data_IF_827668284399
#
_entry.id   IF_827668284399
#
_cell.length_a   1.000
_cell.length_b   1.000
_cell.length_c   1.000
_cell.angle_alpha   90.00
_cell.angle_beta   90.00
_cell.angle_gamma   90.00
#
_symmetry.space_group_name_H-M   'P 1'
#
loop_
_entity.id
_entity.type
_entity.pdbx_description
1 polymer ?
#
# COMPACT_ATOMS: atom_id res chain seq x y z
N UNK A 1 -1.51 -9.07 14.84
CA UNK A 1 -0.73 -8.09 13.76
C UNK A 1 -1.79 -6.33 13.56
N UNK A 2 -1.29 -5.54 13.90
CA UNK A 2 -2.68 -4.16 13.54
C UNK A 2 -1.93 -3.87 12.01
N UNK A 3 -2.69 -3.44 11.03
CA UNK A 3 -2.37 -2.62 9.69
C UNK A 3 -2.66 -1.30 9.97
N UNK A 4 -2.07 -0.28 9.26
CA UNK A 4 -1.83 1.12 8.70
C UNK A 4 -1.58 1.20 7.53
N UNK A 5 -2.79 1.68 6.36
CA UNK A 5 -2.66 2.25 5.28
C UNK A 5 -3.00 3.05 4.70
N UNK A 6 -3.12 3.55 3.25
CA UNK A 6 -3.74 4.50 2.88
C UNK A 6 -5.12 4.68 2.72
N UNK A 7 -5.78 5.12 2.71
CA UNK A 7 -7.11 4.79 2.34
C UNK A 7 -7.62 4.30 1.33
N UNK A 8 -6.83 4.50 -0.30
CA UNK A 8 -7.13 4.00 -1.26
C UNK A 8 -6.86 2.56 -1.56
N UNK A 9 -6.08 1.99 -0.56
CA UNK A 9 -6.09 0.43 -0.19
C UNK A 9 -7.28 -0.26 0.31
N UNK A 10 -8.30 0.57 0.95
CA UNK A 10 -9.74 0.32 1.76
C UNK A 10 -10.25 -0.91 0.96
N UNK A 11 -10.81 -0.82 -0.01
CA UNK A 11 -11.32 -1.96 -1.05
C UNK A 11 -10.69 -3.29 -0.55
N UNK A 12 -9.26 -2.96 -0.82
CA UNK A 12 -7.95 -4.23 -1.41
C UNK A 12 -8.17 -5.12 0.02
N UNK A 13 -7.58 -4.03 0.99
CA UNK A 13 -7.35 -4.62 2.19
C UNK A 13 -8.42 -5.40 3.11
N UNK A 14 -9.96 -4.75 2.96
CA UNK A 14 -11.04 -4.94 3.82
C UNK A 14 -11.48 -6.28 2.96
N UNK A 15 -11.42 -6.18 1.69
CA UNK A 15 -11.98 -7.56 0.91
C UNK A 15 -10.59 -8.90 1.35
N UNK A 16 -9.39 -8.72 1.25
CA UNK A 16 -8.57 -9.74 2.01
C UNK A 16 -8.82 -9.97 3.58
N UNK A 17 -9.13 -9.20 4.61
CA UNK A 17 -9.56 -9.56 5.46
C UNK A 17 -10.95 -10.59 5.60
N UNK A 18 -11.92 -9.62 5.08
CA UNK A 18 -13.34 -10.69 4.87
C UNK A 18 -12.94 -11.64 4.54
N UNK A 19 -12.25 -12.15 3.24
CA UNK A 19 -12.16 -13.66 2.86
C UNK A 19 -11.28 -14.31 3.72
N UNK A 20 -10.79 -14.06 4.47
CA UNK A 20 -10.18 -14.75 5.97
C UNK A 20 -8.80 -14.51 6.08
N UNK A 21 -7.93 -13.95 4.61
CA UNK A 21 -6.28 -13.82 4.28
C UNK A 21 -5.49 -13.29 5.30
N UNK A 22 -6.36 -11.58 5.17
CA UNK A 22 -5.65 -11.21 6.30
C UNK A 22 -6.24 -11.00 7.61
N UNK A 23 -5.77 -12.27 8.99
CA UNK A 23 -6.18 -12.02 10.43
C UNK A 23 -5.17 -10.74 11.45
N UNK A 24 -5.83 -9.12 10.42
CA UNK A 24 -5.30 -8.57 11.43
C UNK A 24 -6.62 -8.13 12.71
N UNK A 25 -5.79 -7.66 13.65
CA UNK A 25 -6.28 -7.10 15.04
C UNK A 25 -7.64 -6.22 14.81
N UNK A 26 -6.63 -4.70 14.06
CA UNK A 26 -7.47 -3.56 13.34
C UNK A 26 -6.37 -3.48 12.30
N UNK A 27 -7.25 -2.69 11.12
CA UNK A 27 -6.73 -1.57 10.17
C UNK A 27 -7.11 -0.56 9.96
N UNK A 28 -6.33 0.04 10.20
CA UNK A 28 -6.26 1.86 10.24
C UNK A 28 -6.04 2.58 9.18
N UNK A 29 -6.50 3.54 8.79
CA UNK A 29 -6.57 4.48 7.27
C UNK A 29 -6.11 5.52 7.90
N UNK A 30 -5.02 6.12 6.82
CA UNK A 30 -5.03 7.55 6.74
C UNK A 30 -5.95 8.16 5.58
N UNK A 31 -6.60 9.42 5.69
CA UNK A 31 -7.04 10.00 4.45
C UNK A 31 -6.93 9.29 2.77
N UNK A 32 -7.23 9.44 2.11
CA UNK A 32 -6.75 8.93 0.88
C UNK A 32 -6.13 9.95 -0.10
N UNK A 33 -4.91 9.67 -0.88
CA UNK A 33 -4.44 10.62 -1.57
C UNK A 33 -3.45 11.57 -0.64
N UNK A 34 -2.96 11.24 1.01
CA UNK A 34 -2.24 12.30 1.17
C UNK A 34 -1.16 12.30 0.67
N UNK A 35 -0.02 11.58 0.18
CA UNK A 35 1.08 11.26 -1.07
C UNK A 35 0.89 13.33 -1.26
N UNK A 36 -0.21 13.71 -1.53
CA UNK A 36 -0.04 15.18 -2.11
C UNK A 36 -0.01 16.17 -1.31
N UNK A 37 0.02 15.76 0.29
CA UNK A 37 0.48 16.35 1.25
C UNK A 37 0.65 15.88 2.28
N UNK A 38 2.20 16.35 2.61
CA UNK A 38 2.99 15.43 3.07
C UNK A 38 2.97 15.62 4.49
N UNK A 39 2.52 16.64 5.03
CA UNK A 39 2.51 17.52 6.82
C UNK A 39 1.30 16.62 6.90
N UNK A 40 0.51 16.52 6.11
CA UNK A 40 -0.80 16.09 6.96
C UNK A 40 -1.04 14.35 7.11
N UNK A 41 -0.18 13.70 5.98
CA UNK A 41 0.07 12.25 5.75
C UNK A 41 1.22 12.27 7.02
N UNK A 42 2.02 12.72 7.22
CA UNK A 42 2.70 12.23 8.26
C UNK A 42 2.17 12.79 9.77
N UNK A 43 1.28 13.36 10.13
CA UNK A 43 1.14 14.16 11.03
C UNK A 43 -0.55 12.44 11.27
N UNK A 44 -1.46 12.30 9.78
CA UNK A 44 -2.24 11.06 9.83
C UNK A 44 -1.63 9.83 10.46
N UNK A 45 -0.34 9.26 9.66
CA UNK A 45 0.34 8.13 9.83
C UNK A 45 0.63 8.28 11.07
N UNK A 46 1.28 8.97 11.83
CA UNK A 46 1.72 8.88 13.54
C UNK A 46 1.10 8.66 14.36
N UNK A 47 -0.27 9.61 13.97
CA UNK A 47 -1.33 9.01 14.81
C UNK A 47 -1.77 7.92 14.82
N UNK A 48 -2.58 7.13 13.45
CA UNK A 48 -2.66 6.14 13.18
C UNK A 48 -1.78 5.11 14.03
N UNK A 49 -0.10 4.82 13.86
CA UNK A 49 0.46 4.26 14.56
C UNK A 49 0.52 3.91 15.77
N UNK A 50 0.59 5.03 16.73
CA UNK A 50 0.22 5.73 18.01
C UNK A 50 -1.57 4.96 18.14
N UNK A 51 -2.58 4.85 17.48
CA UNK A 51 -3.64 4.17 17.58
C UNK A 51 -3.58 2.21 17.48
N UNK A 52 -3.10 2.06 16.50
CA UNK A 52 -2.64 0.92 16.05
C UNK A 52 -1.88 0.16 17.32
N UNK A 53 -1.03 0.62 17.90
CA UNK A 53 -0.35 -0.08 19.45
C UNK A 53 -1.14 -0.38 20.26
N UNK A 54 -2.16 0.19 20.42
CA UNK A 54 -3.36 -0.29 21.27
C UNK A 54 -3.96 -1.39 21.06
N UNK A 55 -3.73 -1.77 20.07
CA UNK A 55 -4.86 -2.90 19.60
C UNK A 55 -3.48 -4.46 18.57
N UNK A 56 -2.31 -3.91 18.75
CA UNK A 56 -1.11 -5.07 18.71
C UNK A 56 0.55 -4.60 19.14
N UNK A 57 0.98 -5.76 19.40
CA UNK A 57 2.06 -5.32 19.47
C UNK A 57 2.86 -4.90 18.22
N UNK A 58 2.84 -5.80 16.94
CA UNK A 58 3.25 -6.16 16.10
C UNK A 58 2.11 -4.94 14.89
N UNK A 59 3.12 -3.97 14.09
CA UNK A 59 2.14 -3.41 13.13
C UNK A 59 2.82 -3.22 11.43
N UNK A 60 1.62 -3.73 10.38
CA UNK A 60 2.25 -3.74 9.24
C UNK A 60 2.04 -2.41 9.05
N UNK A 61 2.65 -1.90 8.32
CA UNK A 61 2.33 -0.58 7.70
C UNK A 61 2.26 -0.68 5.93
N UNK A 62 1.30 -0.69 5.24
CA UNK A 62 0.82 -0.81 3.83
C UNK A 62 1.25 0.46 2.97
N UNK A 63 1.99 1.22 3.01
CA UNK A 63 2.82 2.37 2.34
C UNK A 63 4.16 1.76 1.78
N UNK A 64 4.45 2.61 0.55
CA UNK A 64 5.90 2.04 -0.42
C UNK A 64 6.52 3.39 0.05
N UNK A 65 8.17 3.11 -0.80
CA UNK A 65 8.82 4.23 -0.33
C UNK A 65 9.01 5.67 -1.26
N UNK A 66 7.96 5.44 -2.00
CA UNK A 66 7.48 6.81 -2.78
C UNK A 66 6.37 7.24 -2.39
N UNK A 67 5.55 7.01 -1.31
CA UNK A 67 4.42 7.34 -0.71
C UNK A 67 4.51 8.59 0.19
N UNK A 68 5.40 8.81 0.40
CA UNK A 68 6.57 10.00 0.94
C UNK A 68 7.21 10.31 0.73
N UNK A 69 7.50 11.95 -0.13
CA UNK A 69 8.91 12.75 -0.76
C UNK A 69 8.66 13.42 -0.22
N UNK A 70 9.17 13.83 0.89
CA UNK A 70 9.79 15.64 1.35
C UNK A 70 10.33 16.17 1.01
N UNK A 71 10.25 17.13 -0.65
CA UNK A 71 11.41 17.68 -1.33
C UNK A 71 12.46 18.78 -0.44
N UNK A 72 12.11 19.73 0.95
CA UNK A 72 12.58 20.17 2.00
C UNK A 72 13.86 18.70 1.82
N UNK A 73 13.46 18.14 2.81
CA UNK A 73 14.07 17.37 3.50
C UNK A 73 14.49 15.97 2.75
N UNK A 74 15.14 15.54 1.80
CA UNK A 74 14.98 14.12 1.15
C UNK A 74 15.42 13.11 2.07
N UNK A 75 16.26 13.25 3.60
CA UNK A 75 16.16 12.19 4.71
C UNK A 75 15.30 12.38 5.31
N UNK A 76 14.02 12.72 5.30
CA UNK A 76 12.70 12.58 6.16
C UNK A 76 11.83 11.55 5.57
N UNK A 77 12.18 10.15 5.25
CA UNK A 77 11.57 9.00 4.22
C UNK A 77 10.46 8.36 5.62
N UNK A 78 9.83 7.56 4.93
CA UNK A 78 8.50 6.96 5.47
C UNK A 78 9.48 5.91 6.72
N UNK A 79 10.62 5.15 6.43
CA UNK A 79 11.02 4.13 6.63
C UNK A 79 11.46 5.48 8.39
N UNK A 80 12.36 6.69 8.17
CA UNK A 80 12.44 7.35 9.16
C UNK A 80 11.32 7.57 9.99
N UNK A 81 10.52 7.72 9.80
CA UNK A 81 9.04 8.61 10.31
C UNK A 81 8.46 6.73 11.36
N UNK A 82 8.84 5.71 10.97
CA UNK A 82 8.26 4.45 11.32
C UNK A 82 9.38 3.97 11.98
N UNK A 83 11.07 4.17 12.06
CA UNK A 83 11.63 3.90 12.97
C UNK A 83 11.54 4.82 14.36
N UNK A 84 11.09 6.04 14.51
CA UNK A 84 11.14 7.44 15.49
C UNK A 84 9.94 6.61 16.21
N UNK A 85 8.94 5.92 15.87
CA UNK A 85 7.82 5.09 16.67
C UNK A 85 8.31 3.92 17.46
N UNK A 86 9.78 3.33 17.28
CA UNK A 86 10.06 2.34 17.91
C UNK A 86 9.89 0.80 17.55
N UNK A 87 10.49 0.10 18.14
CA UNK A 87 10.29 -1.25 17.49
C UNK A 87 9.05 -2.02 17.58
N UNK A 88 9.37 -3.33 16.30
CA UNK A 88 7.84 -3.48 15.97
C UNK A 88 6.30 -3.04 15.13
N UNK A 89 7.30 -2.41 14.41
CA UNK A 89 6.49 -1.59 13.16
C UNK A 89 7.01 -2.33 11.79
N UNK A 90 6.52 -3.10 11.18
CA UNK A 90 7.53 -3.61 9.82
C UNK A 90 6.22 -2.73 8.62
N UNK A 91 7.35 -2.51 7.52
CA UNK A 91 6.52 -2.31 6.35
C UNK A 91 6.33 -2.40 5.44
N UNK A 92 5.54 -3.18 4.63
CA UNK A 92 6.00 -3.64 2.70
C UNK A 92 6.56 -3.03 2.02
N UNK A 93 7.15 -3.94 1.04
CA UNK A 93 8.12 -3.37 -0.25
C UNK A 93 7.91 -3.43 -1.04
N UNK A 94 7.60 -2.40 -1.40
CA UNK A 94 6.53 -1.51 -2.42
C UNK A 94 7.08 -0.36 -2.95
N UNK A 95 6.92 0.36 -3.88
CA UNK A 95 7.43 2.15 -4.01
C UNK A 95 6.16 2.91 -4.07
N UNK A 96 4.95 2.51 -4.62
CA UNK A 96 3.68 2.89 -3.93
C UNK A 96 2.73 2.11 -4.61
N UNK A 97 1.33 2.79 -3.91
CA UNK A 97 -0.11 2.06 -4.13
C UNK A 97 -0.16 1.20 -5.17
N UNK A 98 -0.01 1.82 -6.43
CA UNK A 98 -0.08 1.18 -7.65
C UNK A 98 0.98 -0.39 -7.64
N UNK A 99 2.61 0.19 -7.20
CA UNK A 99 3.36 -1.21 -7.42
C UNK A 99 3.17 -2.21 -6.16
N UNK A 100 2.25 -1.79 -5.33
CA UNK A 100 1.78 -2.59 -4.79
C UNK A 100 0.61 -3.89 -5.47
N UNK A 101 -0.37 -3.78 -6.64
CA UNK A 101 -1.17 -3.94 -6.79
C UNK A 101 -0.51 -4.70 -8.24
N UNK A 102 0.22 -4.05 -8.91
CA UNK A 102 0.95 -4.52 -10.40
C UNK A 102 2.26 -3.88 -10.16
N UNK A 103 3.00 -5.21 -10.66
CA UNK A 103 4.43 -4.63 -10.37
C UNK A 103 5.05 -3.75 -11.88
N UNK A 104 6.07 -3.67 -12.17
CA UNK A 104 6.98 -2.80 -13.38
C UNK A 104 6.68 -3.98 -14.41
N UNK A 105 6.90 -5.26 -14.41
CA UNK A 105 6.72 -5.91 -15.60
C UNK A 105 5.46 -6.28 -15.94
N UNK A 106 4.11 -6.47 -15.05
CA UNK A 106 3.01 -6.51 -15.34
C UNK A 106 2.31 -5.05 -16.16
N UNK A 107 2.81 -3.70 -15.33
CA UNK A 107 2.10 -2.70 -16.05
C UNK A 107 2.68 -2.57 -16.96
N UNK A 108 4.24 -2.51 -17.82
CA UNK A 108 4.70 -3.09 -19.14
C UNK A 108 3.93 -4.09 -19.99
N UNK A 109 3.26 -4.88 -19.33
CA UNK A 109 2.84 -5.75 -20.46
C UNK A 109 0.93 -5.05 -20.61
N UNK A 110 0.39 -4.64 -19.63
CA UNK A 110 -0.89 -4.40 -19.52
C UNK A 110 -0.73 -2.90 -20.34
N UNK A 111 0.47 -2.50 -20.09
CA UNK A 111 0.57 -0.91 -21.12
C UNK A 111 0.82 -1.02 -22.67
N UNK A 112 1.09 -2.09 -23.20
CA UNK A 112 1.08 -2.43 -24.67
C UNK A 112 2.21 -1.53 -24.89
N UNK A 113 2.74 -1.01 -23.97
CA UNK A 113 4.02 0.46 -25.09
C UNK A 113 2.96 1.86 -24.99
N UNK A 114 1.89 1.82 -24.57
CA UNK A 114 0.90 3.17 -24.22
C UNK A 114 1.64 4.01 -22.80
N UNK A 115 1.16 5.24 -23.25
CA UNK A 115 1.82 6.06 -22.02
C UNK A 115 0.34 5.87 -21.13
N UNK A 116 0.36 5.29 -20.00
CA UNK A 116 -0.76 4.95 -18.75
C UNK A 116 -1.12 5.69 -17.77
N UNK A 117 -1.76 6.25 -17.17
CA UNK A 117 -2.10 7.14 -15.97
C UNK A 117 -2.35 5.89 -14.97
N UNK A 118 -1.60 5.40 -13.86
CA UNK A 118 -2.22 3.73 -13.46
C UNK A 118 -3.14 4.63 -12.04
N UNK A 119 -4.30 3.83 -12.02
CA UNK A 119 -4.80 4.05 -10.63
C UNK A 119 -5.18 3.25 -9.96
N UNK A 120 -5.51 2.82 -8.74
CA UNK A 120 -6.40 1.93 -8.09
C UNK A 120 -7.40 2.09 -7.73
N UNK A 121 -8.43 1.52 -7.37
CA UNK A 121 -10.18 1.49 -7.49
C UNK A 121 -10.40 2.48 -6.76
N UNK A 122 -9.45 2.54 -5.53
CA UNK A 122 -10.07 3.80 -4.69
C UNK A 122 -9.88 5.16 -4.97
N UNK A 123 -9.11 5.42 -5.87
CA UNK A 123 -9.36 7.08 -6.47
C UNK A 123 -10.70 6.97 -7.44
N UNK A 124 -11.73 5.96 -7.93
CA UNK A 124 -12.90 6.32 -8.25
C UNK A 124 -13.57 7.23 -7.37
N UNK A 125 -13.40 6.60 -5.90
CA UNK A 125 -13.91 7.07 -4.97
C UNK A 125 -13.90 8.34 -4.28
N UNK A 126 -12.41 8.55 -4.52
CA UNK A 126 -11.89 9.77 -3.83
C UNK A 126 -11.24 10.89 -4.67
N UNK A 127 -10.99 10.79 -5.81
CA UNK A 127 -10.76 11.63 -6.58
C UNK A 127 -10.72 13.18 -6.42
N UNK A 128 -11.56 13.72 -6.01
CA UNK A 128 -12.01 14.65 -5.56
C UNK A 128 -10.98 14.89 -4.28
N UNK A 129 -11.15 14.34 -3.28
CA UNK A 129 -10.31 14.52 -1.87
C UNK A 129 -8.81 14.61 -2.02
N UNK A 130 -8.35 13.57 -3.46
CA UNK A 130 -6.98 13.57 -3.29
C UNK A 130 -6.22 14.73 -4.45
N UNK A 131 -6.77 15.17 -5.33
CA UNK A 131 -6.92 16.07 -6.17
C UNK A 131 -7.13 17.56 -6.01
N UNK A 132 -7.65 17.44 -4.03
CA UNK A 132 -8.42 18.94 -4.23
C UNK A 132 -7.64 20.24 -3.88
N UNK A 133 -6.46 20.32 -3.98
CA UNK A 133 -5.28 21.53 -4.41
C UNK A 133 -4.84 21.31 -5.45
N UNK A 134 -5.50 20.64 -6.59
CA UNK A 134 -4.96 20.37 -7.89
C UNK A 134 -6.11 21.59 -8.85
N UNK A 135 -5.30 22.86 -9.26
CA UNK A 135 -5.96 23.41 -10.30
C UNK A 135 -6.85 22.84 -11.81
N UNK A 136 -7.49 23.39 -12.60
CA UNK A 136 -7.28 22.87 -14.08
C UNK A 136 -6.48 23.18 -15.02
N UNK A 137 -5.62 23.77 -14.67
CA UNK A 137 -3.95 24.03 -15.43
C UNK A 137 -3.12 22.89 -15.12
N UNK A 138 -3.25 22.89 -14.12
CA UNK A 138 -1.93 21.34 -13.40
C UNK A 138 -2.52 20.30 -14.01
N UNK A 139 -4.21 20.01 -13.92
CA UNK A 139 -4.77 19.10 -14.42
C UNK A 139 -4.44 18.67 -16.01
N UNK A 140 -4.81 19.69 -16.66
CA UNK A 140 -4.48 19.72 -18.07
C UNK A 140 -2.91 19.72 -18.40
N UNK A 141 -2.38 20.03 -17.68
CA UNK A 141 -0.43 20.28 -17.89
C UNK A 141 -0.01 18.38 -17.82
N UNK A 142 -0.47 17.70 -17.05
CA UNK A 142 -0.54 16.54 -16.71
C UNK A 142 -1.15 15.35 -17.17
N UNK A 143 -1.91 15.32 -17.16
CA UNK A 143 -2.90 13.80 -17.44
C UNK A 143 -3.19 13.87 -18.94
N UNK A 144 -3.08 14.68 -19.91
CA UNK A 144 -3.19 14.77 -21.81
C UNK A 144 -2.07 14.02 -22.11
N UNK A 145 -0.81 14.31 -21.11
CA UNK A 145 0.45 13.41 -22.15
C UNK A 145 0.14 12.11 -21.94
N UNK A 146 -0.91 11.13 -21.28
CA UNK A 146 -1.08 9.89 -21.18
C UNK A 146 -2.29 9.83 -22.47
N UNK A 147 -2.46 8.50 -22.92
CA UNK A 147 -3.52 7.88 -23.99
C UNK A 147 -4.39 7.84 -23.12
N UNK A 148 -4.42 7.46 -21.89
CA UNK A 148 -5.29 7.12 -20.95
C UNK A 148 -5.29 6.55 -19.71
N UNK A 149 -6.29 6.18 -19.18
CA UNK A 149 -5.82 6.01 -17.19
C UNK A 149 -6.45 4.48 -17.48
N UNK A 150 -5.82 4.10 -16.58
CA UNK A 150 -5.89 2.58 -16.39
C UNK A 150 -5.99 2.25 -14.80
N UNK A 151 -7.34 1.89 -14.77
CA UNK A 151 -7.47 1.44 -13.00
C UNK A 151 -7.38 0.08 -12.89
N UNK A 152 -6.45 -0.44 -12.31
CA UNK A 152 -5.59 -1.81 -11.82
C UNK A 152 -6.92 -2.30 -10.85
N UNK A 153 -7.91 -3.08 -11.61
CA UNK A 153 -9.23 -3.23 -10.64
C UNK A 153 -9.24 -4.90 -10.41
N UNK A 154 -8.94 -5.72 -8.74
CA UNK A 154 -8.79 -6.79 -8.13
C UNK A 154 -10.34 -6.79 -7.80
N UNK A 155 -11.07 -6.26 -7.79
CA UNK A 155 -12.62 -6.61 -7.27
C UNK A 155 -13.80 -6.63 -7.86
N UNK A 156 -13.47 -6.01 -9.25
CA UNK A 156 -14.68 -5.62 -10.18
C UNK A 156 -15.38 -4.68 -10.12
N UNK A 157 -14.71 -3.60 -9.14
CA UNK A 157 -15.37 -2.55 -8.94
C UNK A 157 -15.99 -1.48 -9.33
N UNK A 158 -15.00 -1.40 -10.51
CA UNK A 158 -15.14 -0.54 -11.61
C UNK A 158 -16.65 -0.64 -12.36
N UNK A 159 -16.71 -2.13 -13.03
CA UNK A 159 -17.75 -3.17 -13.63
C UNK A 159 -19.07 -2.19 -12.79
N UNK A 160 -19.00 -2.19 -11.20
CA UNK A 160 -19.87 -1.80 -10.30
C UNK A 160 -20.41 -0.13 -10.37
N UNK A 161 -19.54 0.19 -10.21
CA UNK A 161 -19.14 1.72 -10.07
C UNK A 161 -19.60 2.41 -11.56
N UNK A 162 -19.22 1.75 -12.79
CA UNK A 162 -20.13 2.19 -14.22
C UNK A 162 -21.47 2.13 -14.18
N UNK A 163 -22.43 1.07 -14.07
CA UNK A 163 -23.43 0.84 -13.92
C UNK A 163 -24.13 1.65 -12.71
N UNK A 164 -23.69 1.53 -11.54
CA UNK A 164 -24.38 2.75 -10.56
C UNK A 164 -24.40 4.21 -10.97
N UNK A 165 -22.69 4.44 -11.15
CA UNK A 165 -22.77 6.08 -11.03
C UNK A 165 -22.04 6.09 -12.38
N UNK A 166 -22.26 5.89 -13.99
CA UNK A 166 -21.72 6.70 -14.90
C UNK A 166 -21.22 8.20 -14.75
N UNK A 167 -22.19 8.71 -14.24
CA UNK A 167 -22.03 10.40 -14.65
C UNK A 167 -20.58 10.63 -13.73
N UNK A 168 -20.56 9.66 -12.55
CA UNK A 168 -19.04 10.22 -12.00
C UNK A 168 -18.10 9.79 -12.26
N UNK A 169 -18.27 8.29 -13.12
CA UNK A 169 -17.16 8.12 -14.19
C UNK A 169 -16.49 9.03 -15.33
N UNK A 170 -17.89 9.53 -15.68
CA UNK A 170 -17.48 10.85 -16.93
C UNK A 170 -17.12 12.24 -16.19
N UNK A 171 -17.86 12.23 -15.39
CA UNK A 171 -16.96 13.67 -14.28
C UNK A 171 -15.77 13.47 -13.86
N UNK A 172 -14.74 12.85 -13.71
CA UNK A 172 -13.72 12.16 -13.59
C UNK A 172 -12.41 12.21 -14.64
N UNK A 173 -12.90 11.32 -16.07
CA UNK A 173 -12.54 11.35 -17.58
C UNK A 173 -12.56 12.73 -17.63
N UNK A 174 -13.81 13.29 -18.04
CA UNK A 174 -14.17 14.80 -18.28
C UNK A 174 -12.87 15.93 -17.80
N UNK A 175 -12.58 15.86 -16.39
CA UNK A 175 -11.58 16.26 -16.04
C UNK A 175 -9.92 16.13 -16.40
N UNK A 176 -9.64 14.51 -16.10
CA UNK A 176 -8.72 14.57 -16.64
C UNK A 176 -8.26 14.66 -18.27
N UNK A 177 -9.59 14.78 -18.91
CA UNK A 177 -9.09 15.37 -20.62
C UNK A 177 -8.49 13.54 -21.19
N UNK A 178 -8.60 12.29 -20.27
CA UNK A 178 -8.60 11.41 -20.87
C UNK A 178 -9.63 9.98 -20.57
N UNK A 179 -9.42 9.38 -21.62
CA UNK A 179 -10.49 8.19 -20.84
C UNK A 179 -9.94 7.40 -20.00
N UNK A 180 -10.85 6.68 -18.95
CA UNK A 180 -10.86 5.85 -17.96
C UNK A 180 -11.06 4.24 -18.62
N UNK A 181 -10.15 3.28 -18.32
CA UNK A 181 -10.42 2.36 -18.56
C UNK A 181 -10.15 0.99 -17.47
N UNK A 182 -10.63 0.35 -17.22
CA UNK A 182 -9.79 -1.13 -15.87
C UNK A 182 -9.66 -2.23 -16.47
N UNK A 183 -8.13 -2.54 -15.62
CA UNK A 183 -7.91 -3.57 -16.17
C UNK A 183 -8.16 -4.81 -14.89
N UNK A 184 -8.38 -5.99 -15.30
CA UNK A 184 -8.58 -6.81 -14.45
C UNK A 184 -7.21 -7.20 -13.71
N UNK A 185 -7.11 -7.13 -12.43
CA UNK A 185 -5.43 -7.79 -11.72
C UNK A 185 -6.44 -8.86 -10.25
N UNK A 186 -5.18 -9.40 -10.23
CA UNK A 186 -5.48 -10.51 -9.09
C UNK A 186 -4.51 -9.90 -7.80
N UNK A 187 -5.25 -10.16 -7.11
CA UNK A 187 -4.58 -9.81 -5.44
C UNK A 187 -3.05 -10.20 -5.16
N UNK A 188 -2.76 -11.16 -5.30
CA UNK A 188 -1.61 -12.20 -5.45
C UNK A 188 -0.29 -11.25 -4.97
N UNK A 189 -0.03 -10.49 -5.76
CA UNK A 189 1.08 -9.80 -5.45
C UNK A 189 0.85 -8.74 -4.10
N UNK A 190 -0.11 -8.25 -3.97
CA UNK A 190 -0.18 -7.11 -2.68
C UNK A 190 -0.11 -8.39 -1.35
N UNK A 191 -1.07 -10.20 -1.21
CA UNK A 191 -0.59 -11.03 -0.56
C UNK A 191 0.83 -11.21 -0.52
N UNK A 192 1.57 -11.53 -1.63
CA UNK A 192 2.87 -11.74 -1.32
C UNK A 192 3.39 -10.79 -0.64
N UNK A 193 3.46 -9.09 -0.91
CA UNK A 193 4.34 -8.40 -0.35
C UNK A 193 3.64 -8.34 1.39
N UNK A 194 2.30 -8.56 1.76
CA UNK A 194 2.13 -8.62 3.43
C UNK A 194 2.75 -9.66 3.85
N UNK A 195 2.61 -10.96 2.83
CA UNK A 195 3.14 -12.01 3.56
C UNK A 195 4.67 -12.23 3.78
N UNK A 196 5.42 -11.79 2.95
CA UNK A 196 7.17 -11.27 3.03
C UNK A 196 6.91 -10.39 4.25
N UNK A 197 6.42 -9.65 4.56
CA UNK A 197 6.50 -8.98 5.61
C UNK A 197 6.43 -9.73 7.09
N UNK A 198 6.29 -10.78 7.45
CA UNK A 198 5.66 -11.57 8.54
C UNK A 198 6.87 -12.41 7.88
N UNK A 199 7.34 -13.03 7.26
CA UNK A 199 7.89 -14.20 6.99
C UNK A 199 9.41 -13.27 7.08
N UNK A 200 9.85 -12.17 6.92
CA UNK A 200 11.08 -11.57 6.85
C UNK A 200 11.25 -11.00 8.42
N UNK A 201 9.91 -11.17 9.50
CA UNK A 201 9.91 -10.66 10.82
C UNK A 201 10.36 -11.94 11.40
N UNK A 202 9.66 -13.22 11.50
CA UNK A 202 9.88 -13.97 12.08
C UNK A 202 11.82 -15.04 11.69
N UNK A 203 12.06 -14.93 10.55
CA UNK A 203 13.68 -14.97 10.48
C UNK A 203 14.71 -14.03 10.90
N UNK A 204 14.08 -12.50 11.33
CA UNK A 204 14.63 -11.92 12.53
C UNK A 204 14.78 -12.39 13.43
N UNK A 205 13.14 -12.62 13.95
CA UNK A 205 13.34 -13.35 15.43
C UNK A 205 13.96 -14.42 15.35
N UNK A 206 14.00 -15.64 15.12
CA UNK A 206 14.79 -16.63 15.16
C UNK A 206 16.23 -16.51 15.03
N UNK A 207 16.72 -15.71 14.11
CA UNK A 207 17.88 -14.98 13.63
C UNK A 207 18.56 -14.97 15.20
N UNK A 208 17.81 -13.71 16.84
CA UNK A 208 17.94 -13.18 17.76
C UNK A 208 17.99 -14.39 18.50
N UNK A 209 17.14 -15.32 18.27
CA UNK A 209 17.07 -16.77 19.15
C UNK A 209 18.21 -17.06 19.71
N UNK A 210 18.51 -17.79 17.72
CA UNK A 210 19.80 -18.19 17.62
C UNK A 210 20.90 -17.75 18.11
N UNK A 211 21.43 -16.39 17.86
CA UNK A 211 22.58 -15.89 18.68
C UNK A 211 22.28 -15.81 19.85
N UNK A 212 21.37 -15.58 20.93
CA UNK A 212 21.58 -15.39 21.94
C UNK A 212 21.28 -16.72 22.54
N UNK A 213 21.57 -18.41 21.77
CA UNK A 213 22.09 -19.37 22.82
C UNK A 213 23.37 -19.23 22.84
N UNK A 214 23.82 -20.04 24.20
CA UNK A 214 25.19 -20.28 24.36
C UNK A 214 25.72 -21.53 24.26
N UNK A 215 26.75 -21.92 23.32
CA UNK A 215 27.37 -22.48 22.78
C UNK A 215 27.91 -23.76 23.76
N UNK A 216 27.51 -23.77 25.17
CA UNK A 216 27.69 -24.67 26.31
C UNK A 216 26.79 -25.57 26.51
N UNK A 217 25.42 -25.19 26.03
CA UNK A 217 24.11 -25.88 26.51
C UNK A 217 23.10 -26.79 25.70
N UNK A 218 23.70 -27.03 24.69
CA UNK A 218 23.16 -27.09 23.50
C UNK A 218 23.22 -29.45 23.74
N UNK A 219 22.01 -29.77 23.93
CA UNK A 219 22.09 -31.35 23.98
C UNK A 219 22.38 -31.66 21.96
N UNK A 220 22.47 -32.72 21.91
CA UNK A 220 22.48 -33.15 19.90
C UNK A 220 21.03 -32.97 19.44
N UNK A 221 20.44 -33.84 20.56
CA UNK A 221 19.13 -34.04 20.24
C UNK A 221 18.26 -32.82 19.76
N UNK A 222 18.12 -31.26 20.64
CA UNK A 222 17.72 -30.34 20.40
C UNK A 222 18.04 -29.40 19.24
N UNK A 223 19.43 -29.49 18.55
CA UNK A 223 19.90 -29.34 17.17
C UNK A 223 19.06 -29.46 16.03
N UNK A 224 18.51 -30.97 16.14
CA UNK A 224 17.88 -31.80 15.18
C UNK A 224 16.74 -30.65 15.29
N UNK A 225 15.93 -30.43 15.58
CA UNK A 225 14.39 -30.01 15.31
C UNK A 225 14.44 -28.17 15.09
N UNK A 226 15.19 -28.02 15.49
CA UNK A 226 15.77 -26.61 14.68
C UNK A 226 16.14 -26.05 13.92
N UNK A 227 16.58 -27.24 12.94
CA UNK A 227 17.16 -27.44 11.17
C UNK A 227 15.84 -27.95 10.49
N UNK A 228 14.86 -28.50 11.13
CA UNK A 228 13.50 -29.10 10.50
C UNK A 228 12.56 -27.67 10.64
N UNK A 229 12.31 -26.62 11.32
CA UNK A 229 11.65 -25.61 11.69
C UNK A 229 12.22 -24.58 10.32
#
# INVERSE_FOLDING_TARGET
YAIVSCGTLRPELNYLRDIGFLNADKIFYTTPGLHENVRELEKQLIKQLTNAKKYSQKIIVVYGSRCYIEPVNPLRTIDKIIEEQGVDVLRIRAKNCIDMLADIEQRKNISGGGKIYWLSPGWLKFWKQIFKNWDIGLANETFPQNDKAIILDSLDIFNEYSEQHPEKLLEISDWMKIPIESYKISLERLKDLLSDCIVRDLEKEIKELKGRWPAHSAKPSMLGELEDL
#
